data_IF_831177828026
#
_entry.id   IF_831177828026
#
_cell.length_a   1.000
_cell.length_b   1.000
_cell.length_c   1.000
_cell.angle_alpha   90.00
_cell.angle_beta   90.00
_cell.angle_gamma   90.00
#
_symmetry.space_group_name_H-M   'P 1'
#
loop_
_entity.id
_entity.type
_entity.pdbx_description
1 polymer ?
#
# COMPACT_ATOMS: atom_id res chain seq x y z
N UNK A 1 -5.65 38.26 9.12
CA UNK A 1 -6.14 37.61 11.05
C UNK A 1 -4.67 36.39 10.84
N UNK A 2 -4.22 36.29 11.48
CA UNK A 2 -3.47 34.77 12.04
C UNK A 2 -3.83 34.26 13.70
N UNK A 3 -4.67 33.77 13.78
CA UNK A 3 -5.06 33.38 14.61
C UNK A 3 -4.42 31.67 15.02
N UNK A 4 -3.95 31.47 16.01
CA UNK A 4 -3.50 30.00 16.51
C UNK A 4 -5.06 29.47 16.62
N UNK A 5 -6.11 28.72 16.02
CA UNK A 5 -6.83 27.63 16.05
C UNK A 5 -6.48 26.83 16.97
N UNK A 6 -7.26 26.15 18.18
CA UNK A 6 -6.77 24.97 18.90
C UNK A 6 -8.03 24.26 18.22
N UNK A 7 -7.94 23.70 16.35
CA UNK A 7 -8.90 23.12 16.30
C UNK A 7 -10.27 23.89 15.17
N UNK A 8 -10.42 23.24 14.32
CA UNK A 8 -11.45 24.35 12.82
C UNK A 8 -12.40 23.00 12.76
N UNK A 9 -14.02 22.90 13.02
CA UNK A 9 -14.65 21.97 12.08
C UNK A 9 -14.91 22.32 11.20
N UNK A 10 -15.07 21.81 10.10
CA UNK A 10 -15.95 22.36 8.43
C UNK A 10 -16.84 21.33 8.20
N UNK A 11 -18.34 21.83 8.34
CA UNK A 11 -19.49 20.43 8.34
C UNK A 11 -20.34 21.31 6.82
N UNK A 12 -20.24 22.63 6.39
CA UNK A 12 -20.66 22.57 5.42
C UNK A 12 -20.21 21.97 3.90
N UNK A 13 -20.70 22.69 2.75
CA UNK A 13 -20.22 22.43 1.50
C UNK A 13 -19.45 24.03 1.24
N UNK A 14 -17.93 23.50 1.41
CA UNK A 14 -17.23 25.26 1.24
C UNK A 14 -16.07 25.07 0.01
N UNK A 15 -15.69 25.82 0.04
CA UNK A 15 -14.37 26.10 -1.14
C UNK A 15 -13.47 27.63 0.17
N UNK A 16 -12.18 26.57 0.56
CA UNK A 16 -11.53 27.49 1.35
C UNK A 16 -10.07 27.82 0.51
N UNK A 17 -10.24 29.36 -0.15
CA UNK A 17 -9.09 29.63 -1.13
C UNK A 17 -7.99 30.46 -0.40
N UNK A 18 -8.11 30.68 0.88
CA UNK A 18 -7.16 30.79 1.52
C UNK A 18 -5.96 29.69 2.26
N UNK A 19 -4.53 29.58 2.48
CA UNK A 19 -3.78 29.10 3.20
C UNK A 19 -4.17 28.74 4.33
N UNK A 20 -3.97 27.14 4.64
CA UNK A 20 -4.84 26.94 6.10
C UNK A 20 -3.22 26.86 7.50
N UNK A 21 -2.83 27.30 8.23
CA UNK A 21 -2.46 26.78 9.35
C UNK A 21 -3.15 26.65 10.18
N UNK A 22 -3.08 25.80 11.26
CA UNK A 22 -4.23 25.21 12.21
C UNK A 22 -3.70 23.81 13.18
N UNK A 23 -3.86 24.23 13.94
CA UNK A 23 -3.62 22.81 15.29
C UNK A 23 -4.74 21.53 14.77
N UNK A 24 -5.46 21.71 14.92
CA UNK A 24 -6.34 20.29 14.03
C UNK A 24 -7.52 20.97 13.17
N UNK A 25 -7.79 20.25 12.03
CA UNK A 25 -8.67 20.58 11.04
C UNK A 25 -9.44 19.22 10.98
N UNK A 26 -10.52 19.25 11.66
CA UNK A 26 -11.91 18.57 11.25
C UNK A 26 -12.94 18.85 10.03
N UNK A 27 -12.63 17.80 9.26
CA UNK A 27 -13.70 17.94 7.69
C UNK A 27 -14.60 17.09 8.04
N UNK A 28 -15.88 17.78 8.18
CA UNK A 28 -17.25 16.60 8.51
C UNK A 28 -18.24 16.67 7.35
N UNK A 29 -17.89 17.52 6.53
CA UNK A 29 -19.01 18.20 5.17
C UNK A 29 -18.20 17.91 4.11
N UNK A 30 -18.38 18.79 3.03
CA UNK A 30 -17.68 18.62 1.84
C UNK A 30 -16.47 20.06 1.41
N UNK A 31 -15.43 19.34 1.55
CA UNK A 31 -14.44 20.70 1.79
C UNK A 31 -13.58 20.88 0.37
N UNK A 32 -13.40 22.08 -0.35
CA UNK A 32 -12.06 21.97 -1.10
C UNK A 32 -11.28 23.00 -0.91
N UNK A 33 -9.91 22.59 -0.58
CA UNK A 33 -8.63 23.86 0.14
C UNK A 33 -8.15 23.72 -1.42
N UNK A 34 -7.85 25.29 -1.79
CA UNK A 34 -7.44 25.97 -3.12
C UNK A 34 -5.81 25.91 -2.93
N UNK A 35 -5.73 26.04 -1.34
CA UNK A 35 -4.03 26.69 -1.20
C UNK A 35 -3.42 25.66 -0.10
N UNK A 36 -2.33 25.73 0.17
CA UNK A 36 -1.98 25.06 1.15
C UNK A 36 -2.53 24.75 2.43
N UNK A 37 -2.73 23.53 3.05
CA UNK A 37 -2.83 23.01 4.18
C UNK A 37 -1.75 22.54 5.09
N UNK A 38 -1.43 23.67 6.31
CA UNK A 38 -0.62 23.04 6.94
C UNK A 38 -1.20 22.71 8.69
N UNK A 39 -0.92 21.65 9.20
CA UNK A 39 -2.00 21.21 10.24
C UNK A 39 -0.94 20.24 11.26
N UNK A 40 -1.07 20.22 12.55
CA UNK A 40 -0.78 19.03 13.61
C UNK A 40 -1.62 17.75 12.97
N UNK A 41 -3.01 18.05 13.30
CA UNK A 41 -4.04 17.06 12.99
C UNK A 41 -4.98 17.18 11.78
N UNK A 42 -5.37 16.35 10.51
CA UNK A 42 -6.11 16.31 9.61
C UNK A 42 -7.33 15.11 9.89
N UNK A 43 -8.42 15.53 10.57
CA UNK A 43 -8.90 14.42 10.85
C UNK A 43 -10.38 14.32 9.48
N UNK A 44 -10.83 13.75 8.61
CA UNK A 44 -11.87 13.54 7.14
C UNK A 44 -12.92 12.38 7.66
N UNK A 45 -14.06 12.80 8.16
CA UNK A 45 -15.36 11.77 7.81
C UNK A 45 -15.80 12.27 6.77
N UNK A 46 -15.93 13.67 6.41
CA UNK A 46 -16.62 13.83 5.58
C UNK A 46 -16.14 13.54 3.97
N UNK A 47 -15.84 14.73 3.31
CA UNK A 47 -15.31 14.52 1.68
C UNK A 47 -14.18 16.05 1.54
N UNK A 48 -12.78 15.81 1.57
CA UNK A 48 -11.34 16.63 1.25
C UNK A 48 -11.38 16.82 0.26
N UNK A 49 -11.08 17.61 -0.35
CA UNK A 49 -10.23 17.84 -1.37
C UNK A 49 -9.03 18.91 -1.34
N UNK A 50 -7.73 18.51 -1.57
CA UNK A 50 -6.57 19.46 -0.88
C UNK A 50 -5.89 19.31 -2.81
N UNK A 51 -6.41 20.82 -3.28
CA UNK A 51 -6.24 21.40 -4.50
C UNK A 51 -4.67 21.88 -4.95
N UNK A 52 -3.77 21.77 -3.27
CA UNK A 52 -2.53 22.08 -3.48
C UNK A 52 -1.69 21.53 -2.19
N UNK A 53 -0.31 21.71 -1.65
CA UNK A 53 -0.18 20.86 -0.46
C UNK A 53 -0.58 20.93 0.56
N UNK A 54 -0.59 19.27 0.95
CA UNK A 54 -1.13 19.23 2.66
C UNK A 54 0.01 18.93 3.40
N UNK A 55 0.09 19.13 4.96
CA UNK A 55 1.57 18.68 5.83
C UNK A 55 0.98 19.07 6.62
N UNK A 56 1.06 17.57 7.19
CA UNK A 56 0.83 17.73 9.07
C UNK A 56 1.16 16.34 9.39
N UNK A 57 0.91 16.40 11.06
CA UNK A 57 1.36 14.95 11.80
C UNK A 57 0.87 14.20 11.38
N UNK A 58 -0.24 13.70 11.20
CA UNK A 58 -1.54 13.00 11.42
C UNK A 58 -2.59 13.33 10.42
N UNK A 59 -2.93 12.35 9.66
CA UNK A 59 -3.77 12.47 8.93
C UNK A 59 -4.79 11.32 8.73
N UNK A 60 -5.91 10.89 9.23
CA UNK A 60 -6.93 10.48 9.53
C UNK A 60 -7.90 10.69 8.67
N UNK A 61 -8.51 9.71 8.50
CA UNK A 61 -9.64 9.60 6.99
C UNK A 61 -10.40 8.57 7.13
N UNK A 62 -12.03 8.79 7.41
CA UNK A 62 -13.01 7.51 7.81
C UNK A 62 -14.10 7.99 6.76
N UNK A 63 -13.97 8.91 5.77
CA UNK A 63 -14.63 9.11 4.74
C UNK A 63 -13.95 8.95 3.15
N UNK A 64 -13.80 10.45 2.94
CA UNK A 64 -13.75 10.77 1.47
C UNK A 64 -12.05 11.51 1.17
N UNK A 65 -11.42 11.36 0.62
CA UNK A 65 -9.88 12.05 0.24
C UNK A 65 -9.20 12.08 -0.90
N UNK A 66 -9.20 13.40 -1.62
CA UNK A 66 -8.61 13.47 -2.67
C UNK A 66 -7.10 14.45 -2.51
N UNK A 67 -6.32 14.27 -2.88
CA UNK A 67 -5.19 14.94 -2.44
C UNK A 67 -4.83 14.78 -4.07
N UNK A 68 -5.21 16.20 -4.29
CA UNK A 68 -4.43 16.43 -6.21
C UNK A 68 -2.76 17.07 -5.97
N UNK A 69 -2.28 17.59 -5.22
CA UNK A 69 -0.74 17.34 -5.02
C UNK A 69 0.07 16.96 -3.84
N UNK A 70 1.40 16.94 -3.48
CA UNK A 70 1.65 16.26 -2.86
C UNK A 70 1.59 16.90 -1.01
N UNK A 71 1.58 14.92 -0.77
CA UNK A 71 0.97 15.11 0.63
C UNK A 71 2.32 14.71 1.30
N UNK A 72 2.80 15.66 2.87
CA UNK A 72 3.67 15.19 3.56
C UNK A 72 3.28 14.91 5.07
N UNK A 73 3.38 13.57 5.69
CA UNK A 73 2.72 13.49 6.92
C UNK A 73 3.38 12.52 7.30
N UNK A 74 3.46 12.69 8.83
CA UNK A 74 4.21 11.57 9.51
C UNK A 74 3.60 10.25 9.46
N UNK A 75 2.37 10.12 9.72
CA UNK A 75 1.23 9.07 10.06
C UNK A 75 -0.36 9.09 9.39
N UNK A 76 -0.69 8.25 8.13
CA UNK A 76 -1.50 8.23 7.42
C UNK A 76 -2.29 7.34 8.02
N UNK A 77 -3.24 7.41 8.77
CA UNK A 77 -4.55 6.47 9.13
C UNK A 77 -6.07 6.58 7.98
N UNK A 78 -6.13 4.98 7.51
CA UNK A 78 -7.64 4.95 7.13
C UNK A 78 -8.61 3.99 7.39
N UNK A 79 -9.79 4.58 7.97
CA UNK A 79 -10.93 3.45 8.62
C UNK A 79 -11.59 3.51 7.96
N UNK A 80 -11.59 2.55 6.91
CA UNK A 80 -12.89 1.98 6.32
C UNK A 80 -12.94 2.84 5.16
N UNK A 81 -12.59 4.33 5.22
CA UNK A 81 -12.60 5.49 4.07
C UNK A 81 -12.10 5.16 2.59
N UNK A 82 -12.16 6.20 1.85
CA UNK A 82 -10.85 6.31 0.58
C UNK A 82 -10.26 7.45 0.35
N UNK A 83 -8.58 7.13 0.08
CA UNK A 83 -8.22 8.15 -0.54
C UNK A 83 -7.67 7.92 -1.71
N UNK A 84 -7.50 9.14 -2.65
CA UNK A 84 -6.37 9.28 -3.94
C UNK A 84 -5.65 10.42 -3.66
N UNK A 85 -4.47 9.76 -3.93
CA UNK A 85 -3.28 10.38 -4.03
C UNK A 85 -2.50 10.72 -5.54
N UNK A 86 -2.94 12.14 -5.95
CA UNK A 86 -2.60 12.29 -7.44
C UNK A 86 -1.15 12.26 -7.88
N UNK A 87 -0.42 12.67 -6.80
CA UNK A 87 1.20 13.20 -6.67
C UNK A 87 1.90 12.53 -5.91
N UNK A 88 3.03 13.01 -5.04
CA UNK A 88 4.14 12.24 -3.91
C UNK A 88 3.36 12.15 -3.00
N UNK A 89 3.57 11.11 -1.84
CA UNK A 89 3.46 10.54 -0.79
C UNK A 89 4.60 10.75 0.14
N UNK A 90 5.01 11.24 0.80
CA UNK A 90 5.81 10.91 2.05
C UNK A 90 5.09 10.99 3.59
N UNK A 91 5.51 9.43 4.14
CA UNK A 91 5.19 9.57 5.17
C UNK A 91 6.06 8.74 6.31
N UNK A 92 6.27 8.43 7.27
CA UNK A 92 6.60 7.53 7.99
C UNK A 92 5.78 6.21 8.70
N UNK A 93 4.52 6.25 7.93
CA UNK A 93 3.79 5.14 8.17
C UNK A 93 2.39 5.50 7.49
N UNK A 94 1.84 4.05 6.79
CA UNK A 94 0.40 4.48 6.71
C UNK A 94 -0.24 2.99 7.51
N UNK A 95 -1.62 3.15 7.98
CA UNK A 95 -2.01 2.25 8.09
C UNK A 95 -4.01 2.36 7.39
N UNK A 96 -4.30 1.31 6.54
CA UNK A 96 -5.19 1.47 6.13
C UNK A 96 -6.01 0.47 6.73
N UNK A 97 -7.57 0.03 6.60
CA UNK A 97 -8.78 -0.74 6.35
C UNK A 97 -9.67 -0.28 5.38
N UNK A 98 -9.09 0.73 4.19
CA UNK A 98 -9.65 1.25 3.57
C UNK A 98 -9.12 0.77 2.21
N UNK A 99 -9.55 2.34 1.11
CA UNK A 99 -9.15 2.17 0.01
C UNK A 99 -7.96 3.28 -0.36
N UNK A 100 -6.74 2.68 -1.09
CA UNK A 100 -6.39 3.56 -1.16
C UNK A 100 -5.92 3.47 -2.89
N UNK A 101 -5.92 4.48 -3.18
CA UNK A 101 -5.41 4.98 -5.01
C UNK A 101 -4.10 5.87 -4.66
N UNK A 102 -2.89 5.52 -6.00
CA UNK A 102 -1.94 6.39 -6.12
C UNK A 102 -1.07 6.22 -6.98
N UNK A 103 -0.83 7.63 -7.76
CA UNK A 103 -0.20 7.74 -9.38
C UNK A 103 0.60 8.13 -9.35
N UNK A 104 1.28 8.52 -8.41
CA UNK A 104 3.26 8.79 -8.76
C UNK A 104 3.84 8.04 -8.12
N UNK A 105 3.94 8.75 -6.36
CA UNK A 105 4.91 7.70 -5.18
C UNK A 105 4.72 7.78 -4.39
N UNK A 106 4.71 6.64 -3.59
CA UNK A 106 4.78 6.40 -2.10
C UNK A 106 6.03 6.22 -1.71
N UNK A 107 6.57 6.89 -0.46
CA UNK A 107 7.55 6.68 0.11
C UNK A 107 7.21 6.72 1.18
N UNK A 108 7.20 5.85 2.33
CA UNK A 108 6.63 5.11 3.20
C UNK A 108 7.38 4.80 4.44
N UNK A 109 8.25 4.72 5.49
CA UNK A 109 8.67 3.98 6.44
C UNK A 109 8.12 2.64 6.40
N UNK A 110 6.60 2.60 6.57
CA UNK A 110 6.04 1.45 6.95
C UNK A 110 4.28 1.13 5.93
N UNK A 111 3.86 0.26 5.26
CA UNK A 111 2.90 0.78 4.98
C UNK A 111 2.44 -1.05 5.32
N UNK A 112 1.01 -0.92 5.98
CA UNK A 112 0.16 -1.77 6.68
C UNK A 112 -1.16 -2.37 5.94
N UNK A 113 -1.45 -2.92 5.27
CA UNK A 113 -2.59 -2.85 5.21
C UNK A 113 -3.75 -3.63 5.78
N UNK A 114 -4.51 -3.72 6.61
CA UNK A 114 -5.18 -4.40 6.93
C UNK A 114 -6.25 -5.32 6.11
N UNK A 115 -7.49 -6.96 6.75
CA UNK A 115 -7.70 -7.16 5.73
C UNK A 115 -8.86 -7.05 4.84
N UNK A 116 -9.19 -5.54 5.27
CA UNK A 116 -10.42 -4.87 4.46
C UNK A 116 -9.90 -3.83 3.74
N UNK A 117 -8.44 -3.32 3.53
CA UNK A 117 -7.86 -2.58 2.89
C UNK A 117 -7.45 -2.84 1.79
N UNK A 118 -7.97 -1.99 0.35
CA UNK A 118 -7.34 -2.18 -0.67
C UNK A 118 -5.92 -0.80 -1.40
N UNK A 119 -5.15 -1.40 -1.42
CA UNK A 119 -4.30 -0.72 -2.35
C UNK A 119 -4.27 -0.52 -3.99
N UNK A 120 -4.99 0.01 -4.87
CA UNK A 120 -4.47 0.14 -6.02
C UNK A 120 -4.18 1.16 -6.65
N UNK A 121 -2.66 0.80 -7.16
CA UNK A 121 -1.97 1.88 -7.62
C UNK A 121 -1.08 1.70 -9.02
N UNK A 122 -0.53 2.77 -9.48
CA UNK A 122 0.10 3.00 -10.92
C UNK A 122 1.71 4.02 -9.76
N UNK A 123 1.66 4.05 -8.99
CA UNK A 123 2.67 4.76 -8.17
C UNK A 123 3.69 3.74 -7.85
N UNK A 124 5.12 4.10 -8.01
CA UNK A 124 6.10 3.63 -7.81
C UNK A 124 6.25 3.74 -5.80
N UNK A 125 6.17 2.10 -5.27
CA UNK A 125 6.54 2.13 -3.89
C UNK A 125 7.50 2.12 -3.04
N UNK A 126 8.41 2.77 -2.54
CA UNK A 126 9.66 2.82 -1.86
C UNK A 126 9.00 2.71 -0.30
N UNK A 127 9.40 1.53 0.67
CA UNK A 127 9.57 1.07 2.01
C UNK A 127 10.35 0.37 2.82
N UNK A 128 10.28 0.85 3.99
CA UNK A 128 11.41 -0.24 4.77
C UNK A 128 10.73 -1.63 4.72
N UNK A 129 9.28 -1.29 4.74
CA UNK A 129 8.56 -2.72 5.40
C UNK A 129 6.56 -2.76 4.80
N UNK A 130 6.50 -3.24 3.80
CA UNK A 130 5.54 -3.44 3.17
C UNK A 130 4.73 -4.64 4.18
N UNK A 131 3.23 -4.54 4.75
CA UNK A 131 2.85 -5.94 5.45
C UNK A 131 0.92 -5.82 4.31
N UNK A 132 1.04 -6.95 3.61
CA UNK A 132 -0.43 -6.99 2.91
C UNK A 132 -1.33 -8.05 3.55
N UNK A 133 -2.59 -7.59 4.59
CA UNK A 133 -3.35 -8.94 4.93
C UNK A 133 -4.66 -8.58 4.09
N UNK A 134 -4.77 -7.61 3.36
CA UNK A 134 -5.94 -7.06 2.49
C UNK A 134 -5.58 -7.65 1.03
N UNK A 135 -5.59 -6.44 -0.20
CA UNK A 135 -5.34 -6.74 -1.61
C UNK A 135 -4.41 -5.66 -1.72
N UNK A 136 -3.54 -5.68 -2.46
CA UNK A 136 -2.46 -4.87 -3.39
C UNK A 136 -2.57 -5.09 -4.97
N UNK A 137 -2.89 -4.00 -5.64
CA UNK A 137 -2.63 -4.07 -6.92
C UNK A 137 -1.74 -3.10 -7.23
N UNK A 138 -0.15 -3.35 -7.92
CA UNK A 138 0.47 -3.02 -8.28
C UNK A 138 0.89 -2.95 -9.95
N UNK A 139 0.61 -1.75 -10.78
CA UNK A 139 1.24 -2.03 -12.23
C UNK A 139 2.14 -1.73 -12.34
N UNK A 140 3.24 -0.81 -11.04
CA UNK A 140 4.63 -0.48 -11.30
C UNK A 140 5.50 -1.00 -9.77
N UNK A 141 6.66 -0.31 -10.07
CA UNK A 141 7.85 -1.28 -9.09
C UNK A 141 7.46 -0.91 -7.37
N UNK A 142 7.98 -2.10 -6.76
CA UNK A 142 7.23 -2.01 -5.35
C UNK A 142 9.04 -2.50 -4.64
N UNK A 143 9.47 -1.57 -4.25
CA UNK A 143 10.76 -1.40 -3.60
C UNK A 143 10.59 -1.81 -2.24
N UNK A 144 10.72 -2.80 -1.29
CA UNK A 144 10.97 -2.70 -0.17
C UNK A 144 12.26 -3.03 0.71
N UNK A 145 12.41 -2.86 1.86
CA UNK A 145 13.27 -4.31 2.67
C UNK A 145 12.46 -5.25 2.87
N UNK A 146 11.59 -5.21 3.78
CA UNK A 146 10.47 -6.25 3.87
C UNK A 146 9.12 -6.41 3.73
N UNK A 147 8.70 -7.31 2.94
CA UNK A 147 7.38 -7.49 2.13
C UNK A 147 6.90 -8.50 2.75
N UNK A 148 5.61 -8.66 3.00
CA UNK A 148 4.62 -9.70 3.63
C UNK A 148 3.33 -9.49 3.17
N UNK A 149 3.13 -10.91 2.29
CA UNK A 149 1.55 -10.66 1.92
C UNK A 149 1.32 -12.32 2.30
N UNK A 150 0.10 -11.88 3.72
CA UNK A 150 -0.67 -12.49 4.31
C UNK A 150 -1.98 -12.30 3.80
N UNK A 151 -2.79 -13.50 3.15
CA UNK A 151 -4.09 -12.76 2.75
C UNK A 151 -4.49 -14.03 1.48
N UNK A 152 -6.10 -14.28 1.85
CA UNK A 152 -6.79 -15.32 1.09
C UNK A 152 -7.31 -14.29 -0.20
N UNK A 153 -7.02 -12.64 -0.26
CA UNK A 153 -7.11 -11.97 -1.19
C UNK A 153 -6.08 -12.20 -2.31
N UNK A 154 -6.33 -12.25 -3.65
CA UNK A 154 -5.34 -12.40 -4.71
C UNK A 154 -4.87 -10.73 -4.85
N UNK A 155 -3.44 -10.71 -4.71
CA UNK A 155 -2.57 -9.44 -4.75
C UNK A 155 -1.87 -9.66 -6.36
N UNK A 156 -1.32 -8.29 -6.92
CA UNK A 156 -1.15 -8.20 -8.50
C UNK A 156 0.18 -7.25 -7.91
N UNK A 157 1.54 -7.84 -7.85
CA UNK A 157 2.18 -6.44 -8.11
C UNK A 157 3.38 -7.14 -9.53
N UNK A 158 3.33 -5.89 -10.08
CA UNK A 158 4.10 -6.30 -11.47
C UNK A 158 5.79 -6.40 -11.39
N UNK A 159 6.04 -5.66 -10.54
CA UNK A 159 8.00 -5.82 -10.20
C UNK A 159 7.99 -6.16 -8.43
N UNK A 160 8.99 -6.57 -8.01
CA UNK A 160 8.94 -6.53 -6.55
C UNK A 160 10.49 -6.89 -6.80
N UNK A 161 10.93 -5.46 -5.85
CA UNK A 161 12.84 -5.71 -5.00
C UNK A 161 12.20 -5.60 -3.67
N UNK A 162 13.11 -6.61 -3.68
CA UNK A 162 12.90 -6.50 -1.88
C UNK A 162 14.50 -7.55 -1.41
N UNK A 163 14.55 -7.24 0.14
CA UNK A 163 15.82 -7.74 0.90
C UNK A 163 14.81 -9.33 0.80
N UNK A 164 13.81 -9.05 1.81
CA UNK A 164 12.92 -10.26 2.03
C UNK A 164 11.15 -10.07 1.18
N UNK A 165 10.85 -11.65 1.01
CA UNK A 165 9.66 -11.76 0.66
C UNK A 165 9.22 -12.94 1.42
N UNK A 166 8.24 -12.37 1.72
CA UNK A 166 6.89 -13.56 2.66
C UNK A 166 5.83 -13.53 1.99
N UNK A 167 4.85 -14.55 1.37
CA UNK A 167 3.89 -14.34 0.74
C UNK A 167 3.05 -15.56 1.60
N UNK A 168 2.03 -15.99 2.60
CA UNK A 168 1.48 -16.89 3.16
C UNK A 168 0.16 -16.45 2.68
N UNK A 169 -0.33 -18.06 3.17
CA UNK A 169 -2.24 -17.59 3.10
C UNK A 169 -2.14 -17.89 4.86
N UNK A 170 -3.73 -17.07 5.39
CA UNK A 170 -3.81 -17.26 6.38
C UNK A 170 -4.28 -18.95 6.87
N UNK A 171 -3.93 -19.32 8.04
CA UNK A 171 -4.30 -21.05 8.10
C UNK A 171 -5.71 -21.07 8.54
N UNK A 172 -6.48 -19.84 9.21
CA UNK A 172 -7.83 -20.00 9.34
C UNK A 172 -8.90 -19.57 8.46
N UNK A 173 -8.57 -19.76 7.48
CA UNK A 173 -9.60 -19.17 6.47
C UNK A 173 -10.07 -20.33 5.20
N UNK A 174 -11.16 -20.57 5.66
CA UNK A 174 -11.69 -21.46 4.56
C UNK A 174 -11.98 -21.10 2.80
N UNK A 175 -11.44 -21.93 1.89
CA UNK A 175 -11.02 -21.58 0.76
C UNK A 175 -12.50 -21.63 -0.16
N UNK A 176 -12.76 -20.67 -0.23
CA UNK A 176 -14.60 -20.50 -0.79
C UNK A 176 -13.52 -20.20 -2.12
N UNK A 177 -13.34 -21.17 -3.38
CA UNK A 177 -13.04 -20.95 -4.39
C UNK A 177 -14.48 -21.75 -5.39
N UNK A 178 -14.58 -20.52 -6.26
CA UNK A 178 -15.09 -19.93 -7.22
C UNK A 178 -14.36 -20.10 -8.70
N UNK A 179 -14.23 -21.67 -8.81
CA UNK A 179 -14.23 -22.25 -10.16
C UNK A 179 -12.47 -21.65 -10.45
N UNK A 180 -11.56 -21.15 -10.26
CA UNK A 180 -10.01 -21.27 -11.04
C UNK A 180 -9.23 -20.79 -9.60
N UNK A 181 -7.71 -21.19 -9.99
CA UNK A 181 -6.66 -21.14 -9.09
C UNK A 181 -6.48 -19.78 -8.58
N UNK A 182 -6.71 -19.23 -7.35
CA UNK A 182 -6.23 -18.13 -7.13
C UNK A 182 -4.46 -18.10 -6.68
N UNK A 183 -4.31 -17.60 -7.18
CA UNK A 183 -2.47 -17.03 -6.58
C UNK A 183 -2.62 -16.32 -4.95
N UNK A 184 -1.77 -16.15 -4.30
CA UNK A 184 -2.20 -15.00 -3.20
C UNK A 184 -1.33 -13.92 -4.49
N UNK A 185 -0.48 -13.98 -4.47
CA UNK A 185 0.39 -13.44 -5.09
C UNK A 185 0.28 -13.63 -6.85
N UNK A 186 0.41 -12.29 -7.45
CA UNK A 186 0.63 -12.80 -9.00
C UNK A 186 1.77 -11.72 -9.49
N UNK A 187 2.60 -12.02 -9.50
CA UNK A 187 3.94 -11.30 -9.73
C UNK A 187 4.73 -11.70 -11.56
N UNK A 188 5.67 -10.52 -12.39
CA UNK A 188 6.03 -10.63 -13.40
C UNK A 188 7.32 -10.50 -13.16
N UNK A 189 7.79 -10.22 -12.34
CA UNK A 189 9.34 -10.42 -11.81
C UNK A 189 9.63 -9.87 -10.43
N UNK A 190 10.44 -10.78 -9.51
CA UNK A 190 10.39 -10.38 -8.10
C UNK A 190 12.20 -10.83 -8.07
N UNK A 191 12.88 -9.87 -7.79
CA UNK A 191 14.17 -9.73 -7.36
C UNK A 191 14.46 -9.25 -5.78
N UNK A 192 14.72 -10.74 -5.11
CA UNK A 192 15.15 -10.58 -3.59
C UNK A 192 16.09 -11.03 -3.35
N UNK A 193 16.73 -11.39 -1.92
CA UNK A 193 17.70 -12.59 -1.08
C UNK A 193 16.77 -13.26 -0.59
N UNK A 194 15.97 -13.08 -0.06
CA UNK A 194 15.66 -14.30 0.51
C UNK A 194 13.42 -14.71 0.39
N UNK A 195 13.34 -15.63 -0.24
CA UNK A 195 11.41 -15.70 -0.82
C UNK A 195 11.06 -16.74 0.48
N UNK A 196 9.85 -16.98 0.62
CA UNK A 196 9.31 -17.76 1.13
C UNK A 196 7.60 -17.53 1.12
N UNK A 197 7.65 -18.40 -0.23
CA UNK A 197 6.63 -18.50 -0.87
C UNK A 197 5.52 -19.13 -1.23
N UNK A 198 4.03 -19.20 -0.75
CA UNK A 198 3.18 -20.10 -1.03
C UNK A 198 2.22 -19.69 -2.15
N UNK A 199 1.58 -20.61 -2.60
CA UNK A 199 0.23 -20.44 -3.96
C UNK A 199 0.45 -19.17 -4.80
N UNK A 200 1.53 -18.86 -4.99
CA UNK A 200 1.85 -17.66 -5.94
C UNK A 200 2.35 -18.00 -7.42
N UNK A 201 1.94 -16.97 -8.58
CA UNK A 201 2.47 -17.07 -9.51
C UNK A 201 3.67 -16.19 -9.88
N UNK A 202 4.66 -16.88 -10.41
CA UNK A 202 5.38 -15.42 -10.66
C UNK A 202 6.60 -15.97 -11.90
N UNK A 203 6.41 -14.48 -12.94
CA UNK A 203 7.25 -15.12 -14.22
C UNK A 203 8.81 -14.99 -13.79
N UNK A 204 9.47 -14.38 -13.32
CA UNK A 204 10.36 -14.50 -12.81
C UNK A 204 11.05 -14.12 -11.65
N UNK A 205 11.35 -15.20 -10.84
CA UNK A 205 12.32 -14.98 -9.70
C UNK A 205 13.50 -15.25 -9.36
N UNK A 206 14.51 -14.16 -9.03
CA UNK A 206 15.72 -13.95 -8.77
C UNK A 206 16.03 -13.93 -7.21
N UNK A 207 16.73 -14.73 -6.81
CA UNK A 207 17.29 -14.81 -5.27
C UNK A 207 17.98 -15.20 -5.05
N UNK A 208 18.62 -14.89 -3.63
CA UNK A 208 19.88 -15.95 -3.04
C UNK A 208 19.31 -17.36 -2.40
N UNK A 209 17.86 -17.25 -1.81
CA UNK A 209 17.70 -17.89 -1.29
C UNK A 209 16.23 -18.61 -1.29
N UNK A 210 15.49 -19.58 -1.28
CA UNK A 210 14.15 -19.42 -1.79
C UNK A 210 13.18 -20.83 -1.05
N UNK A 211 12.14 -20.63 -0.53
CA UNK A 211 11.56 -21.89 0.33
C UNK A 211 10.19 -21.41 -0.65
N UNK A 212 10.02 -22.48 -2.14
CA UNK A 212 8.66 -22.76 -2.65
C UNK A 212 7.90 -23.50 -2.44
N UNK A 213 6.99 -23.17 -1.63
CA UNK A 213 5.79 -23.72 -1.31
C UNK A 213 4.21 -24.27 -2.32
N UNK A 214 3.98 -25.17 -1.55
CA UNK A 214 2.71 -25.94 -2.12
C UNK A 214 1.63 -24.82 -3.02
N UNK A 215 1.45 -25.15 -4.33
CA UNK A 215 0.59 -24.33 -4.92
C UNK A 215 1.25 -23.16 -5.44
N UNK A 216 2.87 -23.12 -5.73
CA UNK A 216 3.31 -21.93 -6.67
C UNK A 216 3.51 -22.79 -7.61
N UNK A 217 3.81 -21.42 -8.92
CA UNK A 217 3.98 -21.76 -10.19
C UNK A 217 4.94 -20.73 -10.76
N UNK A 218 6.30 -20.93 -11.18
CA UNK A 218 7.27 -20.09 -11.29
C UNK A 218 7.85 -20.46 -12.68
N UNK A 219 7.90 -19.92 -13.84
CA UNK A 219 8.33 -19.91 -15.07
C UNK A 219 9.52 -19.89 -14.89
N UNK A 220 10.26 -19.21 -14.55
CA UNK A 220 11.67 -19.36 -14.25
C UNK A 220 12.31 -18.47 -12.72
N UNK A 221 13.04 -20.04 -12.26
CA UNK A 221 13.82 -19.43 -10.92
C UNK A 221 15.00 -19.24 -10.99
N UNK A 222 16.11 -18.23 -10.55
CA UNK A 222 17.41 -17.99 -10.66
C UNK A 222 17.33 -17.77 -9.31
N UNK A 223 19.03 -18.67 -8.94
CA UNK A 223 19.12 -18.47 -7.63
C UNK A 223 20.93 -18.83 -7.35
N UNK A 224 21.19 -18.30 -6.13
CA UNK A 224 23.03 -18.38 -6.12
C UNK A 224 23.03 -19.38 -4.87
N UNK A 225 22.18 -19.21 -3.72
CA UNK A 225 22.61 -20.33 -2.62
C UNK A 225 22.07 -21.63 -2.93
N UNK A 226 20.52 -21.59 -2.18
CA UNK A 226 19.47 -22.55 -1.26
C UNK A 226 18.07 -22.33 -1.92
N UNK A 227 17.72 -23.69 -2.13
CA UNK A 227 16.48 -23.54 -2.39
C UNK A 227 16.17 -24.99 -2.34
N UNK A 228 14.84 -24.79 -1.55
CA UNK A 228 13.97 -25.93 -1.03
C UNK A 228 12.71 -25.76 -1.98
N UNK A 229 12.17 -26.56 -2.73
CA UNK A 229 10.47 -26.93 -3.45
C UNK A 229 9.63 -27.93 -2.70
N UNK A 230 8.82 -27.52 -2.22
CA UNK A 230 7.90 -28.52 -1.57
C UNK A 230 6.79 -29.35 -2.73
N UNK A 231 6.41 -30.73 -2.43
CA UNK A 231 5.37 -31.09 -2.87
C UNK A 231 3.96 -29.83 -3.40
N UNK A 232 3.52 -30.25 -5.33
CA UNK A 232 2.30 -29.33 -5.40
C UNK A 232 3.34 -27.68 -5.51
N UNK A 233 4.51 -27.65 -5.44
CA UNK A 233 4.87 -26.06 -6.58
C UNK A 233 5.60 -26.85 -7.76
N UNK A 234 5.25 -25.63 -8.35
CA UNK A 234 5.53 -26.14 -10.00
C UNK A 234 7.14 -24.59 -10.57
N UNK A 235 8.25 -25.81 -10.76
CA UNK A 235 9.14 -24.90 -11.17
C UNK A 235 9.62 -25.14 -12.68
N UNK A 236 9.22 -24.25 -13.62
CA UNK A 236 9.37 -24.60 -15.38
C UNK A 236 10.66 -24.61 -15.36
N UNK A 237 11.51 -23.68 -15.25
CA UNK A 237 12.58 -23.36 -15.14
C UNK A 237 13.67 -23.12 -14.14
N UNK A 238 14.34 -23.89 -13.42
CA UNK A 238 15.72 -23.87 -12.25
C UNK A 238 16.86 -23.68 -12.98
N UNK A 239 17.60 -22.54 -12.41
CA UNK A 239 18.58 -21.96 -13.03
C UNK A 239 19.42 -21.72 -11.71
N UNK A 240 21.02 -22.37 -11.34
CA UNK A 240 21.82 -21.58 -10.35
C UNK A 240 23.03 -20.88 -11.01
N UNK A 241 22.82 -19.94 -10.72
CA UNK A 241 24.19 -18.65 -11.09
C UNK A 241 25.39 -18.90 -10.48
#
# INVERSE_FOLDING_TARGET
MTGKFDGIVLDGRETINEAVDIGNLNVTGQILFTRNVDANVVEITGQAQFGSWLTCDKLTITGECRAKSDVMTQHIKIRGGTIWFYDKVYTESILSSGEITAYDVIRSGRINLNKDAMLDTTAKIKSDVLKVFGKIRSTSSVKSTEIHIVSSKQSEIRNVVTDILVVRRPENEELKFEGKKKYTLTSDFIDCIEADLSACYIGQLYCDSAIIRSGCVIDELLYNKEVEIEPGAVVERLVKA
#
